data_IF_222718434608
#
_entry.id   IF_222718434608
#
_cell.length_a   1.000
_cell.length_b   1.000
_cell.length_c   1.000
_cell.angle_alpha   90.00
_cell.angle_beta   90.00
_cell.angle_gamma   90.00
#
_symmetry.space_group_name_H-M   'P 1'
#
loop_
_entity.id
_entity.type
_entity.pdbx_description
1 polymer ?
#
# COMPACT_ATOMS: atom_id res chain seq x y z
N UNK A 1 31.09 10.62 -16.22
CA UNK A 1 29.70 10.19 -17.16
C UNK A 1 29.67 9.50 -17.32
N UNK A 2 27.92 8.29 -16.98
CA UNK A 2 28.02 7.58 -16.70
C UNK A 2 27.90 7.26 -18.72
N UNK A 3 27.95 6.37 -19.24
CA UNK A 3 27.73 5.72 -20.42
C UNK A 3 26.96 4.48 -20.65
N UNK A 4 26.57 3.79 -19.67
CA UNK A 4 25.79 2.43 -19.51
C UNK A 4 25.70 1.89 -18.44
N UNK A 5 25.03 0.45 -17.79
CA UNK A 5 24.84 0.05 -17.14
C UNK A 5 24.81 -1.58 -17.35
N UNK A 6 25.55 -2.50 -17.07
CA UNK A 6 25.20 -3.58 -16.94
C UNK A 6 24.47 -4.27 -15.42
N UNK A 7 23.62 -5.38 -15.64
CA UNK A 7 22.92 -5.71 -14.95
C UNK A 7 22.78 -7.41 -15.05
N UNK A 8 22.92 -7.93 -14.18
CA UNK A 8 22.91 -9.11 -14.09
C UNK A 8 22.20 -10.25 -12.78
N UNK A 9 20.95 -11.12 -13.08
CA UNK A 9 20.65 -11.71 -12.18
C UNK A 9 21.46 -12.33 -11.23
N UNK A 10 20.84 -12.78 -10.02
CA UNK A 10 21.29 -13.30 -8.33
C UNK A 10 21.10 -14.58 -8.00
N UNK A 11 21.75 -14.91 -7.39
CA UNK A 11 20.72 -16.34 -6.49
C UNK A 11 19.90 -15.76 -5.25
N UNK A 12 19.24 -16.87 -4.32
CA UNK A 12 18.67 -16.35 -3.34
C UNK A 12 19.95 -16.18 -2.00
N UNK A 13 21.01 -15.69 -2.38
CA UNK A 13 22.31 -15.14 -1.31
C UNK A 13 22.54 -13.99 -2.32
N UNK A 14 22.09 -13.09 -3.08
CA UNK A 14 22.91 -12.20 -3.95
C UNK A 14 24.03 -12.20 -4.69
N UNK A 15 24.05 -13.96 -5.12
CA UNK A 15 25.67 -13.81 -5.61
C UNK A 15 25.17 -13.64 -7.34
N UNK A 16 26.34 -13.11 -7.96
CA UNK A 16 25.82 -13.03 -9.26
C UNK A 16 26.35 -14.23 -9.86
N UNK A 17 24.89 -14.53 -10.92
CA UNK A 17 24.80 -15.81 -11.77
C UNK A 17 25.54 -15.56 -13.04
N UNK A 18 26.67 -16.00 -13.40
CA UNK A 18 27.25 -15.57 -14.47
C UNK A 18 26.61 -16.00 -16.07
N UNK A 19 27.00 -15.41 -16.84
CA UNK A 19 26.39 -15.51 -17.94
C UNK A 19 24.75 -14.93 -18.50
N UNK A 20 23.93 -14.27 -17.08
CA UNK A 20 23.30 -13.48 -17.32
C UNK A 20 22.85 -11.56 -17.63
N UNK A 21 24.66 -11.33 -17.76
CA UNK A 21 24.71 -10.17 -17.76
C UNK A 21 23.90 -9.41 -18.82
N UNK A 22 23.36 -8.44 -18.73
CA UNK A 22 22.65 -7.33 -19.72
C UNK A 22 23.30 -6.01 -19.75
N UNK A 23 23.66 -5.17 -20.87
CA UNK A 23 24.48 -4.06 -21.18
C UNK A 23 22.97 -3.08 -21.41
N UNK A 24 23.21 -1.98 -20.95
CA UNK A 24 22.05 -1.22 -21.66
C UNK A 24 23.02 0.50 -21.56
N UNK A 25 23.04 1.13 -22.22
CA UNK A 25 23.08 2.46 -22.89
C UNK A 25 22.75 3.33 -22.20
N UNK A 26 22.75 4.03 -20.94
CA UNK A 26 21.96 4.74 -20.29
C UNK A 26 23.40 6.22 -19.86
N UNK A 27 22.83 7.59 -20.07
CA UNK A 27 23.44 8.55 -19.46
C UNK A 27 22.90 8.90 -18.14
N UNK A 28 21.75 8.01 -17.54
CA UNK A 28 21.93 8.47 -16.15
C UNK A 28 20.87 7.00 -15.36
N UNK A 29 21.32 6.57 -13.88
CA UNK A 29 20.82 5.42 -13.50
C UNK A 29 20.41 6.25 -12.61
N UNK A 30 18.95 5.41 -11.81
CA UNK A 30 18.39 6.27 -10.90
C UNK A 30 18.48 4.58 -9.73
N UNK A 31 19.53 4.71 -8.46
CA UNK A 31 19.09 3.75 -7.42
C UNK A 31 18.31 4.11 -6.39
N UNK A 32 17.53 2.48 -6.47
CA UNK A 32 16.57 3.13 -5.21
C UNK A 32 16.50 1.73 -3.99
N UNK A 33 17.77 1.23 -3.41
CA UNK A 33 18.74 0.13 -2.93
C UNK A 33 18.10 0.59 -1.54
N UNK A 34 17.10 1.13 -1.09
CA UNK A 34 17.27 1.18 0.91
C UNK A 34 17.40 2.69 1.38
N UNK A 35 16.80 2.71 2.25
CA UNK A 35 16.99 3.54 2.94
C UNK A 35 17.96 3.46 4.34
N UNK A 36 18.59 4.16 5.23
CA UNK A 36 19.30 3.96 6.14
C UNK A 36 19.08 5.71 7.22
N UNK A 37 19.47 5.55 8.38
CA UNK A 37 18.79 6.19 9.78
C UNK A 37 19.20 7.25 9.23
N UNK A 38 18.89 8.75 9.80
CA UNK A 38 19.87 9.73 9.45
C UNK A 38 20.28 9.81 11.05
N UNK A 39 21.18 9.56 11.11
CA UNK A 39 21.57 9.37 12.99
C UNK A 39 22.86 10.17 13.77
N UNK A 40 23.27 11.21 12.16
CA UNK A 40 24.26 12.09 12.32
C UNK A 40 24.51 13.15 13.73
N UNK A 41 22.71 14.10 13.64
CA UNK A 41 22.89 15.04 15.24
C UNK A 41 22.32 14.09 16.47
N UNK A 42 22.13 12.89 16.08
CA UNK A 42 22.55 11.87 17.91
C UNK A 42 23.28 11.77 18.26
N UNK A 43 24.71 11.50 16.73
CA UNK A 43 26.23 11.33 17.10
C UNK A 43 26.84 12.67 17.82
N UNK A 44 26.33 13.50 16.99
CA UNK A 44 27.01 14.69 17.57
C UNK A 44 26.51 15.22 19.01
N UNK A 45 25.37 14.98 19.37
CA UNK A 45 24.69 15.04 20.42
C UNK A 45 25.20 14.47 21.67
N UNK A 46 25.71 13.17 20.91
CA UNK A 46 27.01 12.13 22.18
C UNK A 46 25.76 11.16 22.61
N UNK A 47 25.01 10.79 21.70
CA UNK A 47 23.91 9.47 22.13
C UNK A 47 25.06 8.12 21.61
N UNK A 48 24.58 7.21 23.14
CA UNK A 48 24.61 5.68 22.19
C UNK A 48 24.22 5.35 21.13
N UNK A 49 24.73 4.51 20.39
CA UNK A 49 24.16 3.88 18.80
C UNK A 49 24.93 2.56 19.26
N UNK A 50 24.05 1.79 18.06
CA UNK A 50 24.42 0.50 17.69
C UNK A 50 23.98 0.27 15.77
N UNK A 51 24.74 -0.65 15.61
CA UNK A 51 24.49 -1.00 14.49
C UNK A 51 23.15 -2.12 14.18
N UNK A 52 22.49 -1.79 14.19
CA UNK A 52 21.33 -2.92 13.72
C UNK A 52 20.72 -2.99 12.09
N UNK A 53 21.45 -3.66 11.09
CA UNK A 53 21.40 -3.56 10.00
C UNK A 53 19.50 -4.67 9.72
N UNK A 54 18.90 -5.03 10.62
CA UNK A 54 17.37 -4.82 10.70
C UNK A 54 16.37 -3.66 10.83
N UNK A 55 17.04 -2.47 11.12
CA UNK A 55 16.61 -1.28 11.71
C UNK A 55 17.36 -0.14 10.34
N UNK A 56 17.59 -1.04 9.49
CA UNK A 56 18.77 -0.05 8.31
C UNK A 56 19.91 0.43 8.00
N UNK A 57 20.39 -0.13 9.68
CA UNK A 57 22.30 0.42 9.92
C UNK A 57 21.97 1.12 11.41
N UNK A 58 22.96 2.26 11.20
CA UNK A 58 23.10 2.76 12.77
C UNK A 58 21.98 3.41 13.60
N UNK A 59 21.31 2.89 14.20
CA UNK A 59 20.34 3.54 15.09
C UNK A 59 20.63 3.97 16.63
N UNK A 60 19.88 4.82 17.03
CA UNK A 60 20.33 5.23 18.42
C UNK A 60 19.71 4.13 19.75
N UNK A 61 20.03 3.87 20.70
CA UNK A 61 19.96 3.22 21.65
C UNK A 61 19.16 3.78 22.40
N UNK A 62 17.86 3.60 22.63
CA UNK A 62 16.59 4.08 23.26
C UNK A 62 15.79 3.41 24.25
N UNK A 63 15.40 3.88 25.27
CA UNK A 63 13.86 3.11 25.90
C UNK A 63 12.96 2.77 24.78
N UNK A 64 11.70 2.44 25.83
CA UNK A 64 10.39 1.85 25.25
C UNK A 64 9.85 3.29 24.85
N UNK A 65 9.93 4.51 25.34
CA UNK A 65 9.25 5.66 25.15
C UNK A 65 10.00 6.39 23.38
N UNK A 66 11.32 5.66 23.22
CA UNK A 66 12.17 5.98 22.67
C UNK A 66 12.97 7.56 22.98
N UNK A 67 13.15 7.65 24.34
CA UNK A 67 14.21 8.57 24.92
C UNK A 67 15.74 7.68 25.22
N UNK A 68 16.81 8.40 24.27
CA UNK A 68 17.80 8.13 24.06
C UNK A 68 18.97 7.88 25.40
N UNK A 69 19.85 7.47 25.04
CA UNK A 69 21.23 7.82 26.38
C UNK A 69 20.99 9.11 27.54
N UNK A 70 21.02 10.39 26.22
CA UNK A 70 21.11 11.45 26.72
C UNK A 70 19.62 12.09 27.14
N UNK A 71 19.53 12.09 28.29
CA UNK A 71 17.60 12.62 28.67
C UNK A 71 17.56 13.39 28.42
N UNK A 72 16.12 13.84 27.59
CA UNK A 72 15.90 14.77 27.22
C UNK A 72 15.81 14.96 25.67
N UNK A 73 16.31 13.51 25.22
CA UNK A 73 16.46 13.79 23.76
C UNK A 73 15.33 12.46 23.36
N UNK A 74 14.48 12.56 22.54
CA UNK A 74 13.41 12.21 22.09
C UNK A 74 13.37 11.65 20.47
N UNK A 75 13.64 10.40 20.27
CA UNK A 75 13.65 9.53 19.00
C UNK A 75 12.63 8.95 18.76
N UNK A 76 11.82 9.15 16.85
CA UNK A 76 10.38 8.53 16.13
C UNK A 76 10.82 8.25 15.04
N UNK A 77 10.69 7.25 14.20
CA UNK A 77 10.44 7.47 13.00
C UNK A 77 11.83 6.60 12.42
N UNK A 78 12.33 7.01 11.13
CA UNK A 78 13.20 6.82 10.42
C UNK A 78 14.18 6.56 11.26
N UNK A 79 14.65 7.69 12.16
CA UNK A 79 15.96 8.02 12.68
C UNK A 79 16.86 6.83 13.72
N UNK A 80 14.88 6.06 14.53
CA UNK A 80 15.18 4.94 15.41
C UNK A 80 15.16 3.66 14.61
N UNK A 81 15.26 3.46 12.91
CA UNK A 81 15.27 2.39 12.27
C UNK A 81 13.95 2.77 11.04
N UNK A 82 14.28 2.37 10.12
CA UNK A 82 13.19 2.96 8.85
C UNK A 82 12.31 1.69 8.88
N UNK A 83 11.39 2.43 8.93
CA UNK A 83 10.01 1.91 9.00
C UNK A 83 8.62 2.44 7.95
N UNK A 84 7.60 2.61 7.47
CA UNK A 84 6.27 2.78 7.22
C UNK A 84 6.17 4.75 7.85
N UNK A 85 5.60 4.85 7.05
CA UNK A 85 5.25 6.65 7.54
C UNK A 85 3.96 6.40 8.83
N UNK A 86 3.58 5.77 9.14
CA UNK A 86 2.29 5.21 9.74
C UNK A 86 2.83 5.27 11.12
N UNK A 87 3.54 3.95 11.15
CA UNK A 87 4.54 3.97 12.55
C UNK A 87 4.79 5.18 13.09
N UNK A 88 6.05 5.94 11.89
CA UNK A 88 6.56 6.64 12.47
C UNK A 88 5.48 7.93 13.28
N UNK A 89 4.28 8.16 12.74
CA UNK A 89 3.49 8.97 13.49
C UNK A 89 3.16 8.69 14.81
N UNK A 90 2.90 7.50 14.94
CA UNK A 90 2.88 6.56 16.06
C UNK A 90 4.18 6.98 17.39
N UNK A 91 5.31 6.27 16.85
CA UNK A 91 6.67 6.39 17.54
C UNK A 91 6.44 8.31 18.16
N UNK A 92 6.04 8.82 17.01
CA UNK A 92 6.27 10.53 17.29
C UNK A 92 4.90 10.71 18.50
N UNK A 93 4.18 10.09 18.30
CA UNK A 93 2.53 10.39 19.35
C UNK A 93 3.65 9.86 20.93
N UNK A 94 3.83 8.69 20.81
CA UNK A 94 4.70 8.16 22.35
C UNK A 94 6.05 9.31 22.60
N UNK A 95 6.61 8.90 21.61
CA UNK A 95 7.90 10.12 22.40
C UNK A 95 7.51 11.78 22.44
N UNK A 96 6.37 12.41 22.12
CA UNK A 96 5.52 13.23 22.30
C UNK A 96 5.42 13.20 23.81
N UNK A 97 4.24 11.98 24.16
CA UNK A 97 3.93 11.78 25.34
C UNK A 97 4.98 11.82 26.18
N UNK A 98 5.77 11.05 26.16
CA UNK A 98 7.35 10.71 27.32
C UNK A 98 7.59 11.87 27.44
N UNK A 99 8.20 13.18 26.21
CA UNK A 99 8.74 14.01 26.19
C UNK A 99 7.50 15.40 27.36
N UNK A 100 6.52 15.35 27.56
CA UNK A 100 5.62 16.13 28.20
C UNK A 100 5.57 15.16 29.53
N UNK A 101 5.91 14.24 30.17
CA UNK A 101 5.73 13.45 30.90
C UNK A 101 7.09 14.13 31.59
N UNK A 102 8.20 14.47 30.86
CA UNK A 102 9.39 14.19 31.31
C UNK A 102 9.40 15.84 31.90
N UNK A 103 8.42 16.55 31.15
CA UNK A 103 8.59 18.05 31.58
C UNK A 103 7.37 18.31 32.37
N UNK A 104 7.17 16.96 33.57
CA UNK A 104 6.18 17.48 34.44
C UNK A 104 4.69 17.56 34.06
N UNK A 105 4.09 18.03 32.87
CA UNK A 105 3.18 17.84 32.61
C UNK A 105 1.96 17.10 32.81
N UNK A 106 2.31 15.62 32.96
CA UNK A 106 1.06 14.36 33.30
C UNK A 106 2.33 13.71 34.12
N UNK A 107 1.02 12.63 34.71
CA UNK A 107 2.00 12.04 36.09
C UNK A 107 2.54 10.74 35.12
N UNK A 108 2.80 10.06 35.93
CA UNK A 108 3.34 8.38 35.59
C UNK A 108 2.32 7.54 35.40
N UNK A 109 0.95 7.72 35.81
CA UNK A 109 -0.41 7.09 35.20
C UNK A 109 -1.23 7.38 34.30
N UNK A 110 -1.33 8.71 33.89
CA UNK A 110 -1.37 9.07 32.80
C UNK A 110 -0.65 8.68 31.23
N UNK A 111 0.81 8.62 31.75
CA UNK A 111 1.69 8.33 31.31
C UNK A 111 1.42 7.22 30.34
N UNK A 112 1.64 6.25 31.46
CA UNK A 112 1.12 4.64 30.88
C UNK A 112 -0.18 4.17 29.89
N UNK A 113 -1.38 5.33 30.14
CA UNK A 113 -2.55 5.04 29.64
C UNK A 113 -2.32 5.27 28.75
N UNK A 114 -1.83 6.94 28.24
CA UNK A 114 -1.74 7.16 27.06
C UNK A 114 -1.26 6.51 25.93
N UNK A 115 0.37 5.91 26.40
CA UNK A 115 1.25 5.37 25.66
C UNK A 115 0.20 4.20 25.32
N UNK A 116 0.33 3.49 26.26
CA UNK A 116 -0.74 2.20 25.87
C UNK A 116 -1.58 2.11 25.08
N UNK A 117 -2.69 2.85 24.38
CA UNK A 117 -3.43 3.22 23.35
C UNK A 117 -2.26 3.66 21.97
N UNK A 118 -1.44 4.05 22.20
CA UNK A 118 -0.45 4.33 21.25
C UNK A 118 0.19 2.61 21.27
N UNK A 119 0.88 1.94 21.65
CA UNK A 119 1.78 0.85 21.28
C UNK A 119 0.47 0.07 20.76
N UNK A 120 -0.69 -0.06 21.38
CA UNK A 120 -1.70 -1.27 20.49
C UNK A 120 -2.32 -0.94 19.15
N UNK A 121 -1.97 0.46 18.97
CA UNK A 121 -1.92 1.04 17.10
C UNK A 121 -0.69 0.68 16.66
N UNK A 122 -0.06 0.94 17.27
CA UNK A 122 1.92 0.44 16.52
C UNK A 122 1.51 -0.69 16.35
N UNK A 123 1.13 -2.04 17.41
CA UNK A 123 1.53 -3.19 17.20
C UNK A 123 0.38 -3.89 16.50
N UNK A 124 -0.97 -3.08 15.70
CA UNK A 124 -1.34 -3.57 15.06
C UNK A 124 -1.36 -3.19 13.72
N UNK A 125 -0.44 -2.09 13.34
CA UNK A 125 0.62 -2.16 12.32
C UNK A 125 1.56 -3.05 12.17
N UNK A 126 2.37 -3.68 12.75
CA UNK A 126 3.09 -4.09 12.99
C UNK A 126 2.66 -5.50 12.75
N UNK A 127 1.85 -5.97 12.26
CA UNK A 127 0.91 -7.38 12.18
C UNK A 127 0.61 -7.49 10.28
N UNK A 128 1.36 -6.24 9.79
CA UNK A 128 1.04 -6.44 8.15
C UNK A 128 1.84 -7.41 7.44
N UNK A 129 2.00 -7.65 6.34
CA UNK A 129 2.52 -8.20 5.72
C UNK A 129 3.97 -7.84 5.20
N UNK A 130 3.96 -6.56 5.35
CA UNK A 130 5.21 -5.83 4.90
C UNK A 130 6.00 -5.01 6.51
N UNK A 131 5.33 -5.46 7.62
CA UNK A 131 5.84 -5.36 8.66
C UNK A 131 7.36 -5.81 9.14
N UNK A 132 8.05 -4.78 9.96
CA UNK A 132 9.68 -5.29 9.95
C UNK A 132 9.41 -6.92 10.81
N UNK A 133 9.76 -7.80 10.55
CA UNK A 133 9.55 -9.21 11.59
C UNK A 133 10.10 -9.23 12.66
N UNK A 134 10.41 -7.99 13.35
CA UNK A 134 11.15 -8.03 14.76
C UNK A 134 11.00 -7.05 15.29
N UNK A 135 9.81 -5.98 15.03
CA UNK A 135 9.80 -4.78 15.48
C UNK A 135 8.60 -4.83 16.82
N UNK A 136 7.91 -5.79 16.52
CA UNK A 136 6.52 -5.70 17.59
C UNK A 136 6.88 -7.03 18.09
N UNK A 137 5.70 -6.78 19.52
CA UNK A 137 5.10 -8.70 19.54
C UNK A 137 4.62 -9.09 18.41
N UNK A 138 5.35 -10.37 18.15
CA UNK A 138 3.97 -11.23 17.43
C UNK A 138 2.92 -11.48 18.12
N UNK A 139 1.59 -10.80 17.98
CA UNK A 139 0.20 -11.32 18.60
C UNK A 139 0.69 -12.65 17.63
N UNK A 140 0.27 -14.00 18.66
CA UNK A 140 -0.45 -15.02 18.13
C UNK A 140 -1.84 -14.81 17.21
N UNK A 141 -1.20 -15.30 16.16
CA UNK A 141 -2.64 -15.26 15.06
C UNK A 141 -3.59 -15.52 15.53
N UNK A 142 -4.77 -14.11 16.09
CA UNK A 142 -6.01 -13.90 16.20
C UNK A 142 -6.62 -15.05 14.23
N UNK A 143 -7.86 -15.64 14.67
CA UNK A 143 -7.95 -16.09 13.24
C UNK A 143 -8.53 -15.60 12.14
N UNK A 144 -8.55 -14.06 12.15
CA UNK A 144 -9.36 -12.99 11.47
C UNK A 144 -8.15 -12.04 10.38
N UNK A 145 -6.85 -12.77 10.66
CA UNK A 145 -6.17 -12.47 9.52
C UNK A 145 -6.33 -13.13 8.05
N UNK A 146 -6.52 -12.50 6.84
CA UNK A 146 -6.96 -13.09 5.99
C UNK A 146 -5.27 -13.72 5.63
N UNK A 147 -4.91 -15.08 5.48
CA UNK A 147 -3.83 -15.62 5.17
C UNK A 147 -3.37 -15.46 3.52
N UNK A 148 -2.85 -14.13 3.84
CA UNK A 148 -2.03 -13.51 2.54
C UNK A 148 -1.18 -14.65 1.89
N UNK A 149 -1.34 -14.86 0.53
CA UNK A 149 -1.30 -16.10 -0.13
C UNK A 149 -0.16 -15.80 -0.31
N UNK A 150 1.31 -16.54 -0.48
CA UNK A 150 2.61 -17.24 -1.20
C UNK A 150 2.66 -16.03 -2.14
N UNK A 151 1.32 -16.05 -2.85
CA UNK A 151 1.91 -15.67 -4.26
C UNK A 151 1.68 -13.42 -4.33
N UNK A 152 1.49 -13.47 -3.27
CA UNK A 152 1.42 -11.67 -3.22
C UNK A 152 3.10 -11.32 -2.34
N UNK A 153 3.43 -12.21 -1.80
CA UNK A 153 4.61 -12.46 -1.09
C UNK A 153 5.95 -12.41 -2.25
N UNK A 154 5.69 -13.31 -3.16
CA UNK A 154 6.82 -13.85 -3.74
C UNK A 154 6.73 -13.18 -5.39
N UNK A 155 5.44 -12.69 -5.66
CA UNK A 155 5.03 -12.19 -7.04
C UNK A 155 4.66 -11.02 -7.56
N UNK A 156 4.19 -10.24 -5.98
CA UNK A 156 3.67 -8.85 -5.68
C UNK A 156 2.37 -8.75 -6.43
N UNK A 157 1.63 -9.60 -6.50
CA UNK A 157 -0.28 -9.54 -6.73
C UNK A 157 -0.85 -10.86 -6.43
N UNK A 158 -2.43 -10.63 -5.95
CA UNK A 158 -3.08 -11.42 -5.60
C UNK A 158 -3.40 -12.36 -6.79
N UNK A 159 -3.51 -13.41 -6.51
CA UNK A 159 -3.75 -14.75 -8.02
C UNK A 159 -5.00 -14.68 -7.79
N UNK A 160 -5.65 -14.95 -9.21
CA UNK A 160 -6.99 -15.10 -9.52
C UNK A 160 -8.96 -15.65 -8.74
N UNK A 161 -7.62 -17.17 -8.21
CA UNK A 161 -8.46 -17.82 -7.29
C UNK A 161 -8.45 -17.39 -5.35
N UNK A 162 -7.76 -16.07 -5.06
CA UNK A 162 -7.48 -15.56 -4.14
C UNK A 162 -8.55 -14.54 -3.85
N UNK A 163 -9.15 -13.95 -5.30
CA UNK A 163 -9.57 -12.53 -5.25
C UNK A 163 -10.98 -12.66 -4.40
N UNK A 164 -11.80 -14.01 -4.28
CA UNK A 164 -12.90 -14.17 -3.31
C UNK A 164 -12.80 -14.55 -1.85
N UNK A 165 -11.77 -13.91 -1.18
CA UNK A 165 -11.38 -13.67 -0.01
C UNK A 165 -11.46 -12.53 0.69
N UNK A 166 -11.06 -11.33 -0.22
CA UNK A 166 -11.62 -10.35 0.24
C UNK A 166 -12.73 -9.27 1.02
N UNK A 167 -12.68 -9.07 1.44
CA UNK A 167 -14.21 -8.72 2.37
C UNK A 167 -15.09 -7.88 1.91
N UNK A 168 -13.75 -6.84 0.49
CA UNK A 168 -14.38 -5.88 0.01
C UNK A 168 -14.45 -6.42 -2.04
N UNK A 169 -14.91 -7.24 -2.18
CA UNK A 169 -14.96 -8.16 -3.91
C UNK A 169 -16.39 -8.48 -3.17
N UNK A 170 -16.97 -8.20 -3.83
CA UNK A 170 -18.89 -8.18 -4.38
C UNK A 170 -19.23 -8.70 -5.48
N UNK A 171 -20.27 -9.36 -5.82
CA UNK A 171 -20.61 -9.71 -7.18
C UNK A 171 -22.19 -9.02 -7.17
N UNK A 172 -22.61 -8.19 -8.04
CA UNK A 172 -23.70 -6.88 -7.72
C UNK A 172 -24.39 -6.82 -9.40
N UNK A 173 -26.15 -6.84 -9.55
CA UNK A 173 -26.49 -6.45 -10.80
C UNK A 173 -25.95 -5.00 -10.87
N UNK A 174 -25.22 -4.31 -11.86
CA UNK A 174 -24.98 -3.14 -12.20
C UNK A 174 -23.61 -2.79 -11.47
N UNK A 175 -23.08 -1.40 -11.51
CA UNK A 175 -22.19 -0.89 -11.21
C UNK A 175 -22.09 -1.08 -9.77
N UNK A 176 -21.01 -1.64 -9.64
CA UNK A 176 -20.43 -2.29 -7.41
C UNK A 176 -19.36 -1.82 -7.87
N UNK A 177 -18.73 -1.47 -6.62
CA UNK A 177 -17.31 -1.48 -6.23
C UNK A 177 -16.58 -2.99 -5.90
N UNK A 178 -15.51 -3.12 -6.23
CA UNK A 178 -14.69 -4.22 -6.34
C UNK A 178 -13.20 -4.06 -5.63
N UNK A 179 -13.35 -4.36 -4.02
CA UNK A 179 -12.33 -3.97 -3.30
C UNK A 179 -11.02 -5.08 -3.14
N UNK A 180 -10.07 -4.77 -3.57
CA UNK A 180 -8.63 -5.60 -3.83
C UNK A 180 -7.80 -5.39 -2.50
N UNK A 181 -8.13 -4.78 -1.45
CA UNK A 181 -7.24 -4.30 -0.44
C UNK A 181 -6.64 -5.16 -0.06
N UNK A 182 -5.12 -4.88 0.50
CA UNK A 182 -4.85 -5.85 0.89
C UNK A 182 -4.08 -5.88 2.44
N UNK A 183 -4.38 -4.92 1.99
CA UNK A 183 -3.52 -3.96 3.87
C UNK A 183 -3.90 -3.64 4.95
N UNK A 184 -3.81 -3.90 5.74
CA UNK A 184 -3.89 -3.77 7.18
C UNK A 184 -3.53 -2.48 7.72
N UNK A 185 -3.70 -1.58 7.22
CA UNK A 185 -3.20 -0.20 7.25
C UNK A 185 -4.33 0.36 7.54
N UNK A 186 -4.10 1.94 8.56
CA UNK A 186 -4.66 2.99 9.04
C UNK A 186 -5.23 3.81 7.84
N UNK A 187 -6.01 3.30 7.11
CA UNK A 187 -6.48 3.76 5.85
C UNK A 187 -8.29 3.84 5.25
N UNK A 188 -8.35 4.92 5.29
CA UNK A 188 -10.41 5.46 4.81
C UNK A 188 -10.60 5.94 3.95
N UNK A 189 -9.52 6.63 2.90
CA UNK A 189 -10.21 7.62 2.00
C UNK A 189 -10.90 6.98 1.25
N UNK A 190 -11.43 5.87 0.87
CA UNK A 190 -12.58 5.45 0.05
C UNK A 190 -13.45 5.28 0.39
N UNK A 191 -14.01 5.27 2.22
CA UNK A 191 -15.01 5.13 2.79
C UNK A 191 -15.09 6.79 2.80
N UNK A 192 -14.35 7.80 2.91
CA UNK A 192 -14.72 9.37 3.29
C UNK A 192 -15.05 9.89 2.00
N UNK A 193 -14.59 9.11 0.82
CA UNK A 193 -14.86 9.91 -0.62
C UNK A 193 -16.21 9.62 -1.15
N UNK A 194 -16.70 8.47 -0.55
CA UNK A 194 -17.99 7.58 -1.08
C UNK A 194 -18.98 8.46 -0.87
N UNK A 195 -20.23 9.29 -1.21
CA UNK A 195 -21.20 9.75 -1.09
C UNK A 195 -22.21 9.00 -1.19
N UNK A 196 -22.39 8.02 -1.38
CA UNK A 196 -23.46 7.27 -1.07
C UNK A 196 -23.23 6.41 0.41
N UNK A 197 -21.95 6.36 0.72
CA UNK A 197 -21.26 5.64 1.90
C UNK A 197 -21.70 4.27 2.11
N UNK A 198 -21.88 3.73 0.90
CA UNK A 198 -21.65 2.21 0.55
C UNK A 198 -20.40 1.83 0.84
N UNK A 199 -18.88 2.11 1.36
CA UNK A 199 -18.16 1.20 1.93
C UNK A 199 -18.14 1.85 2.72
N UNK A 200 -17.39 0.87 4.02
CA UNK A 200 -17.32 0.92 5.02
C UNK A 200 -15.71 0.19 5.42
N UNK A 201 -14.92 1.28 6.32
CA UNK A 201 -13.80 0.49 7.20
C UNK A 201 -14.78 0.04 8.89
N UNK A 202 -14.18 -1.13 9.37
CA UNK A 202 -14.76 -1.86 10.08
C UNK A 202 -14.24 -0.82 11.48
N UNK A 203 -14.42 -1.50 12.90
CA UNK A 203 -14.30 -1.07 13.68
C UNK A 203 -13.08 -0.27 14.50
N UNK A 204 -11.99 -1.00 13.72
CA UNK A 204 -10.46 -0.77 13.76
C UNK A 204 -10.30 0.18 12.04
N UNK A 205 -9.60 0.94 12.51
CA UNK A 205 -9.28 1.66 11.11
C UNK A 205 -8.33 1.26 10.39
N UNK A 206 -7.50 0.54 10.95
CA UNK A 206 -6.94 -0.92 10.06
C UNK A 206 -7.25 -2.23 9.53
N UNK A 207 -8.60 -2.09 9.77
CA UNK A 207 -9.57 -3.07 8.90
C UNK A 207 -9.76 -2.80 7.85
N UNK A 208 -9.68 -4.08 6.80
CA UNK A 208 -10.15 -4.14 5.50
C UNK A 208 -11.55 -3.44 5.07
N UNK A 209 -12.01 -2.88 3.74
CA UNK A 209 -12.79 -2.53 3.61
C UNK A 209 -13.72 -3.51 3.20
N UNK A 210 -15.11 -2.97 3.37
CA UNK A 210 -16.14 -3.72 2.95
C UNK A 210 -17.27 -3.35 2.28
N UNK A 211 -17.62 -3.79 1.42
CA UNK A 211 -18.86 -3.27 0.69
C UNK A 211 -20.37 -3.41 1.32
N UNK A 212 -21.29 -2.21 1.91
CA UNK A 212 -22.56 -2.17 2.51
C UNK A 212 -23.38 -3.08 1.55
N UNK A 213 -23.87 -4.35 1.30
CA UNK A 213 -24.96 -5.09 0.57
C UNK A 213 -26.11 -4.48 0.31
N UNK A 214 -26.66 -3.20 1.51
CA UNK A 214 -28.30 -2.88 1.54
C UNK A 214 -28.04 -0.84 0.68
N UNK A 215 -26.56 -0.51 -0.16
CA UNK A 215 -26.21 0.30 -0.84
C UNK A 215 -25.78 0.03 -2.12
N UNK A 216 -26.68 0.86 -2.85
CA UNK A 216 -26.68 0.71 -4.50
C UNK A 216 -25.43 2.06 -4.35
N UNK A 217 -24.25 1.41 -5.36
CA UNK A 217 -23.40 2.04 -5.88
C UNK A 217 -23.84 3.39 -7.22
N UNK A 218 -23.31 4.07 -7.25
CA UNK A 218 -23.73 5.22 -8.40
C UNK A 218 -22.56 5.28 -9.59
N UNK A 219 -22.01 4.13 -9.51
CA UNK A 219 -20.76 4.20 -9.91
C UNK A 219 -20.07 5.84 -10.49
N UNK A 220 -19.63 6.74 -9.11
CA UNK A 220 -19.38 7.92 -9.37
C UNK A 220 -17.18 7.92 -9.60
N UNK A 221 -16.88 6.97 -8.81
CA UNK A 221 -15.58 6.98 -9.12
C UNK A 221 -14.59 7.15 -7.68
N UNK A 222 -15.61 8.39 -7.16
CA UNK A 222 -14.43 8.84 -5.93
C UNK A 222 -13.60 7.77 -5.17
N UNK A 223 -14.48 6.63 -4.93
CA UNK A 223 -13.10 5.73 -3.94
C UNK A 223 -11.87 5.22 -4.93
N UNK A 224 -12.52 4.75 -6.36
CA UNK A 224 -11.58 4.79 -7.22
C UNK A 224 -10.22 5.57 -7.45
N UNK A 225 -10.67 6.75 -7.32
CA UNK A 225 -9.53 8.21 -7.70
C UNK A 225 -8.94 8.10 -6.37
N UNK A 226 -9.40 8.51 -5.19
CA UNK A 226 -9.25 8.84 -4.13
C UNK A 226 -8.33 7.32 -3.46
N UNK A 227 -8.14 6.03 -3.81
CA UNK A 227 -7.31 4.98 -3.78
C UNK A 227 -6.45 4.61 -3.84
N UNK A 228 -4.74 5.19 -2.62
CA UNK A 228 -3.62 5.52 -3.13
C UNK A 228 -2.90 4.38 -3.50
N UNK A 229 -3.51 2.74 -2.93
CA UNK A 229 -2.75 1.86 -2.84
C UNK A 229 -3.62 1.17 -4.50
N UNK A 230 -4.63 2.00 -5.35
CA UNK A 230 -5.09 1.80 -6.65
C UNK A 230 -6.04 0.63 -6.11
N UNK A 231 -6.22 -0.08 -5.45
CA UNK A 231 -7.14 -1.62 -5.44
C UNK A 231 -8.39 -1.38 -5.15
N UNK A 232 -9.24 -0.12 -5.65
CA UNK A 232 -10.43 -0.30 -6.00
C UNK A 232 -10.79 -0.06 -7.62
N UNK A 233 -11.78 -0.96 -7.79
CA UNK A 233 -12.30 -1.14 -9.68
C UNK A 233 -13.76 -1.06 -9.16
N UNK A 234 -14.27 -0.33 -10.12
CA UNK A 234 -16.14 -0.55 -10.54
C UNK A 234 -16.15 -1.69 -11.17
N UNK A 235 -16.84 -2.20 -11.02
CA UNK A 235 -17.14 -3.72 -12.12
C UNK A 235 -18.77 -3.64 -12.68
N UNK A 236 -19.08 -4.13 -13.69
CA UNK A 236 -20.64 -3.71 -13.96
C UNK A 236 -20.32 -5.63 -15.20
N UNK A 237 -20.54 -6.60 -14.37
CA UNK A 237 -20.81 -7.90 -14.87
C UNK A 237 -21.97 -8.37 -16.02
N UNK A 238 -23.38 -7.08 -15.64
CA UNK A 238 -24.62 -7.19 -16.44
C UNK A 238 -24.44 -5.84 -17.45
N UNK A 239 -23.27 -5.53 -18.33
CA UNK A 239 -23.16 -4.14 -18.82
C UNK A 239 -24.07 -4.47 -20.30
N UNK A 240 -23.61 -5.60 -20.98
CA UNK A 240 -24.13 -5.95 -21.71
C UNK A 240 -24.34 -7.95 -22.14
N UNK A 241 -25.14 -8.61 -22.92
CA UNK A 241 -24.72 -9.70 -23.04
C UNK A 241 -23.80 -10.06 -23.49
N UNK A 242 -22.67 -10.97 -22.77
CA UNK A 242 -21.30 -11.23 -23.05
C UNK A 242 -20.59 -10.52 -22.54
N UNK A 243 -20.49 -9.37 -22.65
CA UNK A 243 -19.81 -7.87 -21.72
C UNK A 243 -19.81 -7.41 -20.68
N UNK A 244 -18.93 -6.91 -19.95
CA UNK A 244 -18.90 -6.29 -18.53
C UNK A 244 -17.73 -5.10 -19.07
N UNK A 245 -17.94 -4.41 -18.39
CA UNK A 245 -17.22 -2.93 -17.87
C UNK A 245 -16.15 -3.20 -16.44
N UNK A 246 -15.27 -2.67 -16.82
CA UNK A 246 -14.13 -2.80 -15.56
C UNK A 246 -13.91 -1.07 -15.95
N UNK A 247 -13.80 0.05 -14.51
CA UNK A 247 -13.69 1.27 -14.71
C UNK A 247 -12.34 0.98 -13.16
N UNK A 248 -11.11 1.66 -14.16
CA UNK A 248 -10.27 1.51 -13.52
C UNK A 248 -9.43 2.84 -13.28
N UNK A 249 -8.28 3.08 -12.38
CA UNK A 249 -7.57 4.40 -12.11
C UNK A 249 -6.19 4.44 -13.17
N UNK A 250 -5.91 5.13 -14.03
CA UNK A 250 -5.46 5.35 -15.27
C UNK A 250 -4.45 6.60 -14.92
N UNK A 251 -3.38 6.56 -15.02
CA UNK A 251 -2.03 7.35 -15.22
C UNK A 251 -1.16 7.69 -15.90
N UNK A 252 -0.84 6.94 -17.08
CA UNK A 252 -0.62 6.92 -17.94
C UNK A 252 -0.93 7.80 -19.31
N UNK A 253 0.08 8.40 -19.87
CA UNK A 253 -0.04 9.10 -21.27
C UNK A 253 0.61 8.99 -22.13
N UNK A 254 -0.02 9.05 -23.32
CA UNK A 254 -1.61 9.92 -23.75
C UNK A 254 -2.55 9.24 -22.89
N UNK A 255 -4.06 9.81 -22.91
CA UNK A 255 -4.73 9.50 -22.33
C UNK A 255 -5.41 8.31 -23.63
N UNK A 256 -5.97 7.01 -23.29
CA UNK A 256 -6.94 6.80 -24.89
C UNK A 256 -7.51 7.43 -24.87
N UNK A 257 -8.64 7.27 -25.98
CA UNK A 257 -9.89 7.58 -26.70
C UNK A 257 -11.14 6.54 -26.26
N UNK A 258 -11.98 7.41 -26.50
CA UNK A 258 -13.33 6.47 -26.41
C UNK A 258 -13.58 5.42 -28.13
N UNK A 259 -13.42 4.45 -27.78
CA UNK A 259 -13.41 3.61 -28.85
C UNK A 259 -12.22 2.59 -29.40
N UNK A 260 -11.72 3.46 -28.47
CA UNK A 260 -9.89 2.71 -28.73
C UNK A 260 -9.79 1.52 -28.51
N UNK A 261 -9.24 0.83 -29.04
CA UNK A 261 -9.20 -0.81 -29.22
C UNK A 261 -7.61 -0.74 -28.46
N UNK A 262 -7.89 -1.86 -27.50
CA UNK A 262 -6.37 -2.94 -27.01
C UNK A 262 -6.85 -3.88 -26.46
N UNK A 263 -5.95 -4.24 -25.27
CA UNK A 263 -5.66 -5.05 -24.23
C UNK A 263 -6.53 -5.49 -23.01
N UNK A 264 -7.04 -5.94 -22.67
CA UNK A 264 -7.17 -6.10 -20.51
C UNK A 264 -6.13 -6.84 -20.21
N UNK A 265 -5.41 -6.68 -19.41
CA UNK A 265 -4.10 -7.24 -18.46
C UNK A 265 -4.63 -7.84 -17.27
N UNK A 266 -3.57 -8.86 -17.18
CA UNK A 266 -4.25 -9.41 -15.60
C UNK A 266 -3.70 -8.20 -14.58
N UNK A 267 -3.65 -8.86 -13.05
CA UNK A 267 -2.89 -8.56 -12.31
C UNK A 267 -1.35 -8.79 -12.58
N UNK A 268 -1.05 -9.83 -12.99
CA UNK A 268 0.24 -10.32 -13.71
C UNK A 268 1.35 -9.55 -14.28
N UNK A 269 -0.09 -8.76 -15.33
CA UNK A 269 0.72 -7.63 -16.37
C UNK A 269 0.52 -8.39 -17.45
N UNK A 270 0.19 -9.63 -17.81
CA UNK A 270 -0.16 -10.73 -18.51
C UNK A 270 -1.64 -10.09 -19.63
N UNK A 271 -1.34 -10.11 -20.96
CA UNK A 271 -2.32 -10.03 -21.64
C UNK A 271 -3.28 -11.00 -21.63
N UNK A 272 -4.61 -10.91 -21.13
CA UNK A 272 -6.10 -11.58 -21.11
C UNK A 272 -7.01 -11.58 -21.91
N UNK A 273 -7.18 -10.60 -22.21
CA UNK A 273 -8.28 -10.54 -23.43
C UNK A 273 -8.51 -9.02 -24.08
N UNK A 274 -9.30 -9.35 -25.60
CA UNK A 274 -9.32 -7.69 -25.92
C UNK A 274 -10.15 -6.96 -24.85
N UNK A 275 -10.29 -5.65 -25.16
CA UNK A 275 -10.67 -4.46 -24.67
C UNK A 275 -11.02 -3.08 -25.77
N UNK A 276 -11.89 -2.91 -24.79
CA UNK A 276 -12.03 -1.32 -25.72
C UNK A 276 -12.56 0.05 -24.90
N UNK A 277 -11.82 1.04 -24.95
CA UNK A 277 -12.63 2.24 -24.10
C UNK A 277 -13.60 2.38 -24.25
N UNK A 278 -15.01 2.56 -23.03
CA UNK A 278 -15.84 2.82 -22.93
C UNK A 278 -15.86 4.57 -22.81
N UNK A 279 -15.28 4.58 -21.57
CA UNK A 279 -14.86 6.45 -21.22
C UNK A 279 -13.98 6.80 -20.91
N UNK A 280 -13.68 7.93 -20.74
CA UNK A 280 -12.07 8.24 -20.12
C UNK A 280 -12.77 9.59 -19.26
N UNK A 281 -12.45 9.27 -17.79
CA UNK A 281 -13.44 10.64 -16.99
C UNK A 281 -11.90 11.52 -16.46
N UNK A 282 -11.86 12.60 -16.85
CA UNK A 282 -11.00 13.45 -15.74
C UNK A 282 -12.06 14.31 -14.91
N UNK A 283 -11.49 14.51 -13.84
CA UNK A 283 -12.28 15.39 -13.16
C UNK A 283 -11.38 16.37 -11.65
N UNK A 284 -11.26 17.34 -12.06
CA UNK A 284 -10.75 18.35 -10.56
C UNK A 284 -10.74 17.70 -9.28
N UNK A 285 -12.13 16.67 -8.92
CA UNK A 285 -12.50 15.72 -7.71
C UNK A 285 -11.51 14.69 -7.50
N UNK A 286 -11.36 14.49 -9.01
CA UNK A 286 -10.17 12.76 -9.03
C UNK A 286 -8.52 13.00 -8.37
N UNK A 287 -8.53 14.34 -8.22
CA UNK A 287 -6.80 15.16 -7.80
C UNK A 287 -5.81 14.33 -8.39
N UNK A 288 -6.01 14.76 -10.04
CA UNK A 288 -5.30 14.17 -11.07
C UNK A 288 -5.52 12.82 -11.39
N UNK A 289 -6.03 11.64 -10.45
CA UNK A 289 -6.21 10.63 -11.33
C UNK A 289 -7.28 10.91 -11.90
N UNK A 290 -6.74 9.70 -13.42
CA UNK A 290 -8.13 9.54 -14.89
C UNK A 290 -8.38 8.67 -14.51
N UNK A 291 -9.69 8.08 -14.77
CA UNK A 291 -10.72 7.27 -14.17
C UNK A 291 -11.11 6.71 -15.96
N UNK A 292 -10.43 5.62 -16.14
CA UNK A 292 -10.64 4.93 -17.46
C UNK A 292 -11.78 3.00 -17.44
N UNK A 293 -13.10 3.33 -18.17
CA UNK A 293 -13.62 2.30 -18.33
C UNK A 293 -13.52 1.74 -19.89
N UNK A 294 -13.34 0.36 -19.69
CA UNK A 294 -12.93 -0.69 -20.84
C UNK A 294 -14.09 -1.74 -20.74
N UNK A 295 -14.56 -2.22 -21.46
CA UNK A 295 -15.31 -3.24 -21.88
C UNK A 295 -14.61 -4.06 -22.22
N UNK A 296 -14.75 -5.47 -22.06
CA UNK A 296 -14.10 -6.74 -21.49
C UNK A 296 -15.26 -7.84 -21.88
N UNK A 297 -14.59 -8.88 -22.40
CA UNK A 297 -15.67 -10.24 -22.09
C UNK A 297 -16.12 -10.14 -20.38
N UNK A 298 -17.31 -10.76 -20.75
CA UNK A 298 -17.78 -11.14 -19.36
C UNK A 298 -17.23 -11.84 -18.12
N UNK A 299 -16.69 -12.74 -18.80
CA UNK A 299 -15.73 -14.09 -17.55
C UNK A 299 -14.17 -13.09 -17.59
N UNK A 300 -13.96 -12.13 -17.67
CA UNK A 300 -13.11 -11.49 -17.60
C UNK A 300 -13.27 -10.43 -17.13
N UNK A 301 -14.36 -10.15 -16.16
CA UNK A 301 -14.68 -8.77 -15.68
C UNK A 301 -13.90 -8.66 -13.92
N UNK A 302 -13.95 -9.91 -13.95
CA UNK A 302 -12.81 -9.75 -12.16
C UNK A 302 -11.37 -10.05 -12.21
N UNK A 303 -10.89 -10.26 -13.74
CA UNK A 303 -9.37 -10.56 -14.06
C UNK A 303 -8.58 -9.19 -14.49
N UNK A 304 -9.48 -8.40 -15.27
CA UNK A 304 -9.05 -7.55 -15.77
C UNK A 304 -8.88 -6.39 -14.93
N UNK A 305 -7.23 -5.58 -14.69
CA UNK A 305 -7.24 -4.62 -13.71
C UNK A 305 -5.99 -3.90 -14.08
N UNK A 306 -5.64 -3.66 -15.99
CA UNK A 306 -5.11 -2.85 -16.38
C UNK A 306 -5.41 -2.91 -18.29
N UNK A 307 -5.19 -1.82 -18.46
CA UNK A 307 -5.53 -1.73 -20.34
C UNK A 307 -3.88 -1.15 -20.73
N UNK A 308 -3.93 -1.71 -21.68
CA UNK A 308 -2.92 -1.79 -23.17
C UNK A 308 -3.34 -0.99 -24.27
N UNK A 309 -3.00 0.04 -24.90
CA UNK A 309 -3.28 -0.15 -26.59
C UNK A 309 -2.77 -1.01 -27.27
N UNK A 310 -3.16 -1.25 -27.65
CA UNK A 310 -3.52 -2.34 -29.63
C UNK A 310 -2.21 -1.49 -30.07
N UNK A 311 -0.38 -2.25 -30.42
CA UNK A 311 0.66 -1.63 -31.23
C UNK A 311 0.30 -1.50 -32.40
N UNK A 312 0.26 -0.43 -33.50
CA UNK A 312 -0.78 -0.50 -34.44
C UNK A 312 0.68 -1.20 -35.59
#
# INVERSE_FOLDING_TARGET
>A
YVTGVTIAEVDDHFQFIPGTEKHFDVDTICLAVGLSPMSQLLKMAGCEMEDNPKRGGQVPICDEYGETSIKGIFVAGDVSGIEEASSAMIEGRIAGIAAAHYLGYMDEEELKTKVKEQEDALDGLRQGMFAPKNRGKLIEKTEEGIDISMNLLKKGYVADDEIERFPGVTHKVGVHPVMECTQNIPCNPCQDACPKHCIRIGENITSLPVVDPDVDCIGCGMCVASCSGQAIFLVDETYEPGFATVTLPYEFLPLPEKGEKGYGMSRSGEKICDAEVVSVRTSKAFDHTNLLTIKVPADMAMKARFYRKAEA
#
